data_IF_830240704962
#
_entry.id   IF_830240704962
#
_cell.length_a   1.000
_cell.length_b   1.000
_cell.length_c   1.000
_cell.angle_alpha   90.00
_cell.angle_beta   90.00
_cell.angle_gamma   90.00
#
_symmetry.space_group_name_H-M   'P 1'
#
loop_
_entity.id
_entity.type
_entity.pdbx_description
1 polymer ?
#
# COMPACT_ATOMS: atom_id res chain seq x y z
N UNK A 1 11.95 14.54 12.17
CA UNK A 1 11.05 14.09 13.26
C UNK A 1 9.60 14.15 12.31
N UNK A 2 9.50 15.24 11.70
CA UNK A 2 8.22 15.25 10.90
C UNK A 2 7.96 14.06 9.91
N UNK A 3 9.15 14.13 9.22
CA UNK A 3 9.81 12.70 7.85
C UNK A 3 8.79 11.49 8.35
N UNK A 4 9.26 11.04 9.65
CA UNK A 4 8.93 9.79 10.25
C UNK A 4 7.56 9.88 10.84
N UNK A 5 7.09 11.20 11.37
CA UNK A 5 5.59 10.64 11.26
C UNK A 5 4.40 11.12 9.76
N UNK A 6 5.30 11.60 9.07
CA UNK A 6 4.84 11.84 7.30
C UNK A 6 4.71 9.69 7.08
N UNK A 7 5.73 9.25 7.04
CA UNK A 7 5.85 7.78 6.51
C UNK A 7 4.73 7.05 7.29
N UNK A 8 4.75 7.32 8.76
CA UNK A 8 3.87 6.25 9.65
C UNK A 8 2.19 6.55 8.78
N UNK A 9 1.93 8.19 8.45
CA UNK A 9 1.12 8.48 7.67
C UNK A 9 0.90 7.61 6.52
N UNK A 10 1.55 7.60 5.68
CA UNK A 10 1.59 6.79 4.30
C UNK A 10 1.14 5.68 4.80
N UNK A 11 2.02 4.80 5.51
CA UNK A 11 1.38 3.72 5.98
C UNK A 11 -0.02 2.90 6.28
N UNK A 12 -0.24 4.46 7.27
CA UNK A 12 -1.47 4.11 7.79
C UNK A 12 -2.71 3.86 6.82
N UNK A 13 -2.07 5.14 5.85
CA UNK A 13 -3.30 5.89 4.69
C UNK A 13 -2.98 4.53 3.61
N UNK A 14 -2.08 3.73 3.60
CA UNK A 14 -1.83 2.74 2.19
C UNK A 14 -2.94 1.44 2.98
N UNK A 15 -2.35 1.40 4.29
CA UNK A 15 -3.40 0.20 5.08
C UNK A 15 -5.03 0.26 4.82
N UNK A 16 -5.42 1.34 5.59
CA UNK A 16 -6.71 1.86 5.11
C UNK A 16 -6.79 1.66 3.99
N UNK A 17 -6.49 2.23 3.27
CA UNK A 17 -7.01 1.99 2.24
C UNK A 17 -7.35 0.75 0.46
N UNK A 18 -6.16 -0.21 1.26
CA UNK A 18 -6.32 -1.49 1.48
C UNK A 18 -7.51 -2.40 1.53
N UNK A 19 -6.99 -1.83 2.88
CA UNK A 19 -8.39 -2.48 3.60
C UNK A 19 -9.87 -2.26 3.31
N UNK A 20 -10.21 -0.74 2.68
CA UNK A 20 -11.71 -0.58 2.32
C UNK A 20 -11.49 -1.00 0.47
N UNK A 21 -10.36 -1.34 0.25
CA UNK A 21 -10.83 -1.75 -1.50
C UNK A 21 -10.95 -3.44 -1.20
N UNK A 22 -10.44 -4.19 -0.12
CA UNK A 22 -10.88 -5.48 0.38
C UNK A 22 -12.04 -5.90 0.29
N UNK A 23 -12.60 -4.84 1.24
CA UNK A 23 -14.06 -4.79 0.92
C UNK A 23 -14.91 -4.58 0.55
N UNK A 24 -14.95 -3.40 -0.55
CA UNK A 24 -15.13 -3.66 -1.88
C UNK A 24 -15.07 -4.55 -3.08
N UNK A 25 -14.25 -5.19 -2.58
CA UNK A 25 -14.22 -6.69 -3.78
C UNK A 25 -15.07 -7.27 -3.32
N UNK A 26 -15.51 -8.14 -4.29
CA UNK A 26 -16.30 -9.38 -4.17
C UNK A 26 -16.15 -10.45 -3.56
N UNK A 27 -17.38 -11.36 -3.14
CA UNK A 27 -17.28 -12.68 -2.26
C UNK A 27 -16.12 -12.31 -1.34
N UNK A 28 -16.46 -12.19 -0.02
CA UNK A 28 -15.55 -12.88 1.34
C UNK A 28 -13.89 -13.21 0.67
N UNK A 29 -13.24 -11.80 0.46
CA UNK A 29 -11.59 -11.64 0.05
C UNK A 29 -11.12 -12.30 1.68
N UNK A 30 -11.46 -11.82 2.42
CA UNK A 30 -11.06 -12.17 3.57
C UNK A 30 -12.08 -13.22 4.32
N UNK A 31 -11.30 -14.25 4.89
CA UNK A 31 -12.33 -15.39 5.56
C UNK A 31 -11.42 -15.55 7.52
N UNK A 32 -10.35 -14.31 7.76
CA UNK A 32 -10.20 -14.86 8.85
C UNK A 32 -9.59 -13.17 9.67
N UNK A 33 -10.14 -12.82 10.87
CA UNK A 33 -9.72 -11.98 11.61
C UNK A 33 -7.92 -11.46 11.65
N UNK A 34 -7.17 -12.64 11.68
CA UNK A 34 -5.84 -12.66 11.45
C UNK A 34 -5.23 -12.49 9.91
N UNK A 35 -5.81 -13.09 9.03
CA UNK A 35 -5.93 -12.19 7.71
C UNK A 35 -5.59 -10.86 7.51
N UNK A 36 -6.77 -10.17 8.01
CA UNK A 36 -7.08 -8.60 7.71
C UNK A 36 -5.79 -7.89 8.65
N UNK A 37 -5.58 -8.34 9.89
CA UNK A 37 -4.56 -7.82 10.47
C UNK A 37 -2.83 -7.80 9.79
N UNK A 38 -2.99 -9.09 9.10
CA UNK A 38 -1.57 -9.27 8.59
C UNK A 38 -1.84 -9.06 6.89
N UNK A 39 -2.31 -9.16 6.35
CA UNK A 39 -2.45 -7.99 4.79
C UNK A 39 -2.10 -6.75 5.62
N UNK A 40 -3.59 -5.88 6.34
CA UNK A 40 -2.75 -4.81 6.26
C UNK A 40 -1.33 -4.39 6.84
N UNK A 41 -1.18 -4.98 8.24
CA UNK A 41 0.13 -4.80 8.14
C UNK A 41 1.49 -4.86 7.61
N UNK A 42 1.15 -5.96 6.41
CA UNK A 42 1.99 -6.33 5.48
C UNK A 42 2.35 -4.81 4.69
N UNK A 43 0.69 -4.41 4.00
CA UNK A 43 1.11 -3.16 3.32
C UNK A 43 1.38 -1.69 3.98
N UNK A 44 1.23 -1.74 5.35
CA UNK A 44 1.67 -0.54 5.82
C UNK A 44 3.06 -0.33 6.09
N UNK A 45 3.62 -1.31 6.35
CA UNK A 45 5.18 -1.67 6.60
C UNK A 45 6.15 -1.07 5.22
N UNK A 46 5.39 -1.88 4.08
CA UNK A 46 6.11 -2.02 2.95
C UNK A 46 6.17 -0.35 2.20
N UNK A 47 4.71 -0.03 2.71
CA UNK A 47 4.55 1.57 2.09
C UNK A 47 5.31 2.32 3.44
N UNK A 48 5.44 2.23 4.48
CA UNK A 48 6.45 2.63 5.24
C UNK A 48 7.85 3.08 4.54
N UNK A 49 8.15 1.66 4.44
CA UNK A 49 9.65 1.18 3.84
C UNK A 49 10.37 2.27 2.49
N UNK A 50 9.27 1.99 1.82
CA UNK A 50 8.81 2.92 0.28
C UNK A 50 9.22 4.59 0.16
N UNK A 51 8.68 4.85 1.17
CA UNK A 51 8.05 5.95 1.28
C UNK A 51 9.79 6.62 1.71
N UNK A 52 10.35 5.78 3.45
CA UNK A 52 11.18 5.93 3.90
C UNK A 52 12.76 6.37 2.56
N UNK A 53 12.85 5.34 2.30
CA UNK A 53 13.60 5.03 0.99
C UNK A 53 13.79 6.11 -0.14
N UNK A 54 12.56 6.74 -0.63
CA UNK A 54 12.25 7.37 -1.82
C UNK A 54 12.67 8.96 -1.13
N UNK A 55 12.36 9.21 -0.56
CA UNK A 55 12.25 10.46 0.65
C UNK A 55 13.69 10.81 1.39
N UNK A 56 14.35 9.65 2.07
CA UNK A 56 15.82 9.31 2.08
C UNK A 56 16.73 9.56 0.97
N UNK A 57 16.38 9.12 -0.22
CA UNK A 57 17.57 9.39 -1.58
C UNK A 57 16.45 10.61 -1.92
N UNK A 58 15.91 11.76 -1.33
CA UNK A 58 15.75 13.06 -1.80
C UNK A 58 15.72 12.79 -3.00
N UNK A 59 14.63 11.85 -3.56
CA UNK A 59 13.75 11.62 -4.98
C UNK A 59 12.12 12.35 -5.05
N UNK A 60 12.18 13.23 -5.89
CA UNK A 60 11.19 13.69 -5.61
C UNK A 60 10.01 13.62 -7.08
N UNK A 61 10.57 12.87 -7.90
CA UNK A 61 9.96 11.93 -9.34
C UNK A 61 8.75 11.80 -8.95
N UNK A 62 7.72 12.21 -9.65
CA UNK A 62 6.28 11.61 -9.35
C UNK A 62 6.32 10.60 -9.99
N UNK A 63 7.17 10.30 -11.24
CA UNK A 63 6.57 8.90 -11.82
C UNK A 63 7.63 7.96 -11.36
N UNK A 64 8.37 8.11 -10.65
CA UNK A 64 9.10 6.78 -9.93
C UNK A 64 7.94 6.83 -8.62
N UNK A 65 7.82 7.89 -7.82
CA UNK A 65 7.28 7.59 -6.85
C UNK A 65 5.91 6.53 -7.20
N UNK A 66 5.17 7.09 -7.75
CA UNK A 66 4.38 5.90 -8.64
C UNK A 66 4.56 4.76 -9.06
N UNK A 67 5.67 4.32 -9.28
CA UNK A 67 6.41 2.94 -10.29
C UNK A 67 6.27 1.93 -8.90
N UNK A 68 7.20 2.76 -7.61
CA UNK A 68 7.66 2.24 -6.65
C UNK A 68 6.76 1.57 -5.83
N UNK A 69 5.58 2.84 -5.33
CA UNK A 69 4.26 2.26 -4.97
C UNK A 69 3.19 1.47 -5.14
N UNK A 70 3.13 1.59 -6.81
CA UNK A 70 2.93 -0.01 -7.49
C UNK A 70 3.35 -1.05 -8.01
N UNK A 71 4.48 -1.16 -8.10
CA UNK A 71 5.39 -2.57 -8.06
C UNK A 71 5.40 -2.74 -6.50
N UNK A 72 5.31 -2.33 -5.53
CA UNK A 72 5.27 -2.74 -4.06
C UNK A 72 4.43 -3.62 -3.61
N UNK A 73 3.22 -2.46 -3.86
CA UNK A 73 2.22 -3.46 -3.68
C UNK A 73 1.45 -4.50 -5.00
N UNK A 74 1.83 -4.48 -5.90
CA UNK A 74 1.84 -5.75 -7.16
C UNK A 74 2.17 -6.98 -6.24
N UNK A 75 3.85 -6.53 -5.78
CA UNK A 75 4.50 -7.85 -5.35
C UNK A 75 4.28 -8.27 -4.27
N UNK A 76 3.51 -7.39 -3.06
CA UNK A 76 3.15 -7.81 -2.26
C UNK A 76 1.60 -8.78 -2.51
N UNK A 77 0.75 -8.45 -3.34
CA UNK A 77 -0.05 -9.19 -3.29
C UNK A 77 0.10 -10.39 -4.24
N UNK A 78 1.38 -10.29 -5.03
CA UNK A 78 1.07 -11.78 -6.08
C UNK A 78 2.50 -12.67 -5.10
N UNK A 79 2.98 -11.95 -3.73
CA UNK A 79 3.90 -13.21 -3.88
C UNK A 79 3.68 -13.20 -1.57
N UNK A 80 3.25 -12.21 -1.46
CA UNK A 80 3.10 -12.58 -0.22
C UNK A 80 1.61 -12.95 0.44
N UNK A 81 0.43 -12.23 -0.52
CA UNK A 81 -1.06 -12.48 0.08
C UNK A 81 -1.25 -13.96 0.01
N UNK A 82 -0.57 -14.72 -1.23
CA UNK A 82 -0.73 -15.84 -1.26
C UNK A 82 -0.27 -16.79 -0.31
N UNK A 83 0.67 -16.55 0.85
CA UNK A 83 1.26 -17.09 1.67
C UNK A 83 0.80 -16.63 3.09
N UNK A 84 -0.54 -15.89 2.91
CA UNK A 84 -1.34 -15.57 4.05
C UNK A 84 -2.54 -16.72 4.17
N UNK A 85 -2.74 -17.55 5.04
CA UNK A 85 -3.79 -18.22 4.73
C UNK A 85 -5.02 -17.46 5.08
N UNK A 86 -6.56 -17.79 4.15
CA UNK A 86 -7.57 -16.83 4.75
C UNK A 86 -7.24 -15.50 4.09
N UNK A 87 -6.35 -14.90 2.54
CA UNK A 87 -6.61 -13.63 1.64
C UNK A 87 -6.82 -14.55 0.43
N UNK A 88 -8.56 -14.29 -0.07
CA UNK A 88 -8.53 -14.72 -1.56
C UNK A 88 -9.18 -13.43 -2.18
N UNK A 89 -8.01 -12.38 -2.54
CA UNK A 89 -8.62 -11.62 -3.31
C UNK A 89 -8.51 -11.44 -4.77
N UNK A 90 -9.83 -11.32 -5.51
CA UNK A 90 -9.40 -11.51 -7.06
C UNK A 90 -8.07 -10.84 -8.20
N UNK A 91 -7.67 -11.53 -8.63
CA UNK A 91 -6.05 -10.91 -9.31
C UNK A 91 -6.79 -9.62 -10.00
N UNK A 92 -7.43 -9.07 -10.52
CA UNK A 92 -7.66 -7.83 -10.87
C UNK A 92 -7.55 -6.85 -9.89
N UNK A 93 -8.11 -6.87 -8.71
CA UNK A 93 -8.51 -6.09 -8.20
C UNK A 93 -7.07 -6.21 -7.35
N UNK A 94 -6.48 -6.99 -7.21
CA UNK A 94 -5.25 -7.08 -5.89
C UNK A 94 -3.79 -6.78 -6.72
N UNK A 95 -4.03 -6.97 -8.17
CA UNK A 95 -2.40 -6.86 -8.56
C UNK A 95 -2.82 -5.16 -9.86
N UNK A 96 -4.04 -4.43 -9.87
CA UNK A 96 -4.33 -3.23 -10.49
C UNK A 96 -5.01 -2.46 -9.58
N UNK A 97 -5.97 -2.79 -9.01
CA UNK A 97 -7.00 -1.91 -8.62
C UNK A 97 -6.37 -1.49 -7.04
N UNK A 98 -5.82 -2.36 -6.35
CA UNK A 98 -5.53 -1.97 -4.65
C UNK A 98 -4.07 -1.11 -4.90
N UNK A 99 -3.43 -1.53 -6.00
CA UNK A 99 -1.74 -0.88 -5.73
C UNK A 99 -1.66 0.69 -6.58
N UNK A 100 -2.71 0.82 -7.69
CA UNK A 100 -2.78 1.95 -8.24
C UNK A 100 -3.58 2.99 -7.40
N UNK A 101 -4.67 2.59 -6.90
CA UNK A 101 -5.02 3.36 -5.61
C UNK A 101 -4.57 3.74 -4.33
N UNK A 102 -3.87 2.81 -4.00
CA UNK A 102 -2.29 3.03 -2.67
C UNK A 102 -1.64 4.09 -3.59
N UNK A 103 -1.28 3.69 -4.74
CA UNK A 103 -0.34 4.61 -5.10
C UNK A 103 -0.76 6.60 -5.55
N UNK A 104 -1.78 6.36 -5.83
CA UNK A 104 -2.67 7.49 -5.86
C UNK A 104 -2.66 8.44 -4.84
N UNK A 105 -3.51 7.75 -3.39
CA UNK A 105 -3.15 8.23 -2.53
C UNK A 105 -2.18 8.79 -1.26
N UNK A 106 -1.01 7.64 -2.10
CA UNK A 106 0.42 8.41 -1.22
C UNK A 106 0.80 8.99 -1.92
N UNK A 107 0.90 9.21 -2.88
CA UNK A 107 1.28 10.54 -4.02
C UNK A 107 0.93 11.98 -3.47
N UNK A 108 -0.87 11.83 -3.78
CA UNK A 108 -1.14 13.03 -3.22
C UNK A 108 -1.01 13.54 -1.54
N UNK A 109 -0.71 12.54 -0.45
CA UNK A 109 0.01 12.86 0.22
C UNK A 109 1.06 13.40 0.43
N UNK A 110 1.99 13.23 -0.36
CA UNK A 110 3.80 13.72 -1.13
C UNK A 110 3.54 15.05 -1.44
N UNK A 111 2.47 15.19 -2.33
CA UNK A 111 2.27 16.61 -2.44
C UNK A 111 1.62 17.67 -1.71
N UNK A 112 0.73 16.73 -0.63
CA UNK A 112 0.18 17.78 0.28
C UNK A 112 0.84 18.57 0.90
N UNK A 113 2.28 17.59 1.53
CA UNK A 113 2.92 18.16 2.64
C UNK A 113 4.06 18.66 1.64
N UNK A 114 4.10 18.51 0.40
CA UNK A 114 5.29 20.04 -0.29
C UNK A 114 5.86 19.19 -0.61
N UNK A 115 6.16 17.85 -0.12
CA UNK A 115 7.76 17.09 -0.48
C UNK A 115 7.72 16.76 -2.73
N UNK A 116 6.66 16.82 -3.01
CA UNK A 116 6.18 16.28 -4.76
C UNK A 116 6.14 17.37 -5.36
#
# INVERSE_FOLDING_TARGET
MQFFWDAIACGLLAALTWAGLVKMSHYQAISSPQAWVQGASTVAIANIFVWLTLVGSNLRWIPIWAFCFLMINAAIARLVFPLIDGIQIPRVWSLLIHPVAIALMTILLGGAIGFL
#
